data_IF_446728496912
#
_entry.id   IF_446728496912
#
_cell.length_a   1.000
_cell.length_b   1.000
_cell.length_c   1.000
_cell.angle_alpha   90.00
_cell.angle_beta   90.00
_cell.angle_gamma   90.00
#
_symmetry.space_group_name_H-M   'P 1'
#
loop_
_entity.id
_entity.type
_entity.pdbx_description
1 polymer ?
#
# COMPACT_ATOMS: atom_id res chain seq x y z
N UNK A 1 -9.20 5.80 15.43
CA UNK A 1 -10.27 4.99 15.17
C UNK A 1 -9.35 4.53 13.63
N UNK A 2 -9.97 3.13 13.32
CA UNK A 2 -9.01 2.88 12.33
C UNK A 2 -9.35 3.38 10.93
N UNK A 3 -8.27 4.29 10.05
CA UNK A 3 -8.78 5.01 8.81
C UNK A 3 -9.19 3.92 7.91
N UNK A 4 -9.01 2.62 7.52
CA UNK A 4 -8.67 1.95 6.89
C UNK A 4 -9.82 0.60 7.49
N UNK A 5 -10.49 -0.45 7.48
CA UNK A 5 -10.62 -1.72 7.52
C UNK A 5 -11.04 -2.76 6.27
N UNK A 6 -10.35 -3.81 6.62
CA UNK A 6 -10.11 -4.71 5.54
C UNK A 6 -11.41 -5.27 5.21
N UNK A 7 -11.97 -6.12 4.61
CA UNK A 7 -13.35 -6.94 4.47
C UNK A 7 -13.06 -7.40 3.13
N UNK A 8 -14.01 -8.73 3.22
CA UNK A 8 -13.75 -9.49 1.79
C UNK A 8 -14.58 -8.79 0.84
N UNK A 9 -15.63 -8.27 0.88
CA UNK A 9 -16.55 -7.77 0.01
C UNK A 9 -15.58 -6.47 -0.65
N UNK A 10 -15.02 -5.82 -0.34
CA UNK A 10 -14.17 -4.65 -0.42
C UNK A 10 -13.08 -4.75 -1.43
N UNK A 11 -12.55 -5.58 -0.79
CA UNK A 11 -10.55 -6.26 -1.39
C UNK A 11 -10.62 -7.00 -1.33
N UNK A 12 -11.36 -8.45 -0.80
CA UNK A 12 -10.85 -9.85 -1.29
C UNK A 12 -10.38 -9.88 -2.66
N UNK A 13 -9.32 -10.28 -3.10
CA UNK A 13 -9.09 -10.97 -4.52
C UNK A 13 -9.18 -12.40 -4.45
N UNK A 14 -9.52 -13.52 -3.27
CA UNK A 14 -9.17 -14.41 -3.62
C UNK A 14 -8.01 -14.93 -3.99
N UNK A 15 -7.19 -14.57 -4.01
CA UNK A 15 -5.64 -14.96 -3.76
C UNK A 15 -4.92 -15.02 -2.53
N UNK A 16 -4.55 -16.32 -1.95
CA UNK A 16 -4.68 -16.12 -0.52
C UNK A 16 -3.33 -15.26 0.21
N UNK A 17 -2.09 -14.97 -0.58
CA UNK A 17 -0.99 -14.57 -0.18
C UNK A 17 -1.38 -12.64 -0.27
N UNK A 18 -1.94 -12.43 -1.49
CA UNK A 18 -2.20 -11.25 -1.64
C UNK A 18 -3.27 -10.69 -0.55
N UNK A 19 -4.33 -11.31 -0.51
CA UNK A 19 -5.55 -10.98 0.86
C UNK A 19 -4.80 -10.79 1.98
N UNK A 20 -3.90 -11.76 2.76
CA UNK A 20 -2.98 -11.40 4.17
C UNK A 20 -2.13 -9.98 3.86
N UNK A 21 -1.44 -10.23 2.70
CA UNK A 21 -0.22 -8.83 2.53
C UNK A 21 -0.97 -7.33 2.69
N UNK A 22 -2.78 -7.80 2.26
CA UNK A 22 -3.48 -6.41 2.21
C UNK A 22 -3.82 -6.39 3.61
N UNK A 23 -3.83 -7.13 4.86
CA UNK A 23 -4.68 -6.96 5.89
C UNK A 23 -3.28 -6.39 6.52
N UNK A 24 -2.22 -6.77 6.20
CA UNK A 24 -0.73 -6.16 6.95
C UNK A 24 -0.40 -4.83 6.51
N UNK A 25 -0.68 -4.76 5.14
CA UNK A 25 -0.58 -3.02 4.96
C UNK A 25 -1.71 -2.44 5.12
N UNK A 26 -2.88 -2.92 5.88
CA UNK A 26 -4.25 -1.95 6.07
C UNK A 26 -3.64 -1.95 7.58
N UNK A 27 -3.04 -2.67 8.29
CA UNK A 27 -2.28 -2.41 9.88
C UNK A 27 -1.72 -1.45 10.10
N UNK A 28 -0.31 -1.15 9.19
CA UNK A 28 1.17 0.04 8.77
C UNK A 28 0.25 0.72 8.59
N UNK A 29 -0.69 0.87 7.84
CA UNK A 29 -1.57 2.29 7.61
C UNK A 29 -1.71 2.93 8.47
N UNK A 30 -2.87 2.37 9.25
CA UNK A 30 -3.61 2.85 10.47
C UNK A 30 -2.89 3.20 11.26
N UNK A 31 -2.12 2.09 11.73
CA UNK A 31 -0.47 2.64 12.35
C UNK A 31 0.47 4.20 12.62
N UNK A 32 0.66 3.91 11.01
CA UNK A 32 1.34 5.52 10.69
C UNK A 32 0.37 6.81 10.61
N UNK A 33 -1.12 6.55 10.87
CA UNK A 33 -2.39 7.40 10.77
C UNK A 33 -2.08 7.89 12.02
N UNK A 34 -2.64 6.71 13.02
CA UNK A 34 -2.83 6.88 14.37
C UNK A 34 -1.60 7.70 15.20
N UNK A 35 0.05 7.33 14.77
CA UNK A 35 0.51 8.26 14.85
C UNK A 35 0.81 9.86 14.48
N UNK A 36 0.44 9.73 14.00
CA UNK A 36 0.43 10.88 12.97
C UNK A 36 -0.24 11.95 13.07
N UNK A 37 -1.58 11.26 13.80
CA UNK A 37 -2.51 12.38 13.75
C UNK A 37 -3.04 11.91 15.85
N UNK A 38 -2.46 11.62 16.62
CA UNK A 38 -2.52 11.69 17.96
C UNK A 38 -0.69 12.57 18.44
N UNK A 39 0.12 13.30 17.66
CA UNK A 39 0.88 13.71 17.62
C UNK A 39 2.12 13.14 18.30
N UNK A 40 2.61 11.69 17.87
CA UNK A 40 3.78 11.16 17.94
C UNK A 40 5.20 11.64 17.61
N UNK A 41 6.22 11.26 18.13
CA UNK A 41 7.31 12.64 17.71
C UNK A 41 7.55 11.89 16.28
N UNK A 42 8.52 12.44 15.74
CA UNK A 42 8.57 12.94 14.31
C UNK A 42 9.64 11.20 13.52
N UNK A 43 10.59 10.57 14.77
CA UNK A 43 11.17 9.62 14.95
C UNK A 43 10.38 8.08 14.91
N UNK A 44 8.78 8.28 16.02
CA UNK A 44 8.61 7.42 15.82
C UNK A 44 7.31 7.44 14.33
N UNK A 45 7.06 8.63 13.74
CA UNK A 45 5.86 8.56 12.27
C UNK A 45 7.30 7.85 11.22
N UNK A 46 8.06 8.59 11.43
CA UNK A 46 9.52 7.91 10.40
C UNK A 46 9.60 6.66 10.52
N UNK A 47 9.81 6.00 11.59
CA UNK A 47 9.85 4.47 11.39
C UNK A 47 8.80 3.51 10.92
N UNK A 48 7.77 4.34 11.15
CA UNK A 48 6.61 3.39 10.74
C UNK A 48 5.79 4.03 9.44
N UNK A 49 6.55 5.15 8.78
CA UNK A 49 6.55 5.20 7.23
C UNK A 49 7.64 4.49 6.57
N UNK A 50 8.79 4.17 7.10
CA UNK A 50 10.14 3.76 6.42
C UNK A 50 9.05 1.93 6.51
N UNK A 51 8.19 1.55 7.15
CA UNK A 51 8.15 0.56 7.36
C UNK A 51 6.96 -0.01 6.52
N UNK A 52 6.07 0.90 6.58
CA UNK A 52 4.76 0.74 5.27
C UNK A 52 5.70 0.94 3.78
N UNK A 53 6.36 1.71 3.57
CA UNK A 53 6.67 2.28 2.04
C UNK A 53 7.47 0.54 1.92
N UNK A 54 8.68 0.19 2.68
CA UNK A 54 8.90 -1.25 2.72
C UNK A 54 8.16 -2.37 2.90
N UNK A 55 7.35 -2.35 3.00
CA UNK A 55 5.83 -3.52 3.20
C UNK A 55 5.20 -3.59 2.10
N UNK A 56 4.60 -2.14 1.31
CA UNK A 56 4.51 -1.93 -0.07
C UNK A 56 5.30 -2.36 -1.20
N UNK A 57 6.87 -2.29 -0.93
CA UNK A 57 7.57 -2.70 -1.63
C UNK A 57 7.78 -4.30 -2.22
N UNK A 58 7.84 -4.69 -1.32
CA UNK A 58 7.80 -6.21 -0.75
C UNK A 58 6.55 -7.08 -1.56
N UNK A 59 5.41 -6.40 -1.03
CA UNK A 59 4.09 -6.58 -1.51
C UNK A 59 3.56 -6.84 -2.96
N UNK A 60 4.39 -5.51 -3.95
CA UNK A 60 3.89 -5.42 -5.17
C UNK A 60 5.12 -6.38 -5.70
N UNK A 61 6.71 -6.51 -5.60
CA UNK A 61 7.28 -7.15 -5.98
C UNK A 61 6.97 -8.76 -5.76
N UNK A 62 6.24 -9.03 -5.04
CA UNK A 62 5.61 -10.11 -4.85
C UNK A 62 4.25 -10.65 -6.04
N UNK A 63 3.55 -9.49 -6.24
CA UNK A 63 2.60 -10.11 -7.15
C UNK A 63 2.91 -9.78 -8.46
N UNK A 64 3.90 -9.19 -8.48
CA UNK A 64 4.38 -8.92 -9.77
C UNK A 64 5.28 -10.13 -9.91
N UNK A 65 5.84 -11.22 -9.07
CA UNK A 65 6.57 -12.07 -9.49
C UNK A 65 5.30 -13.28 -9.88
N UNK A 66 4.48 -12.94 -9.50
CA UNK A 66 3.52 -14.37 -9.67
C UNK A 66 2.83 -13.62 -10.71
N UNK A 67 2.12 -12.57 -11.17
CA UNK A 67 1.69 -11.92 -12.49
C UNK A 67 2.60 -12.86 -13.49
N UNK A 68 3.99 -12.43 -13.37
CA UNK A 68 4.86 -12.78 -14.40
C UNK A 68 4.82 -14.44 -14.67
N UNK A 69 5.02 -15.31 -13.54
CA UNK A 69 5.45 -16.44 -13.38
C UNK A 69 4.02 -17.15 -14.11
N UNK A 70 2.41 -16.42 -14.37
CA UNK A 70 1.27 -17.41 -14.09
C UNK A 70 1.08 -16.33 -16.10
N UNK A 71 1.78 -15.45 -16.57
CA UNK A 71 1.32 -15.03 -17.67
C UNK A 71 0.67 -14.23 -17.76
N UNK A 72 0.20 -13.68 -16.57
CA UNK A 72 -1.02 -12.64 -16.52
C UNK A 72 -1.36 -11.50 -17.38
N UNK A 73 -1.74 -11.10 -18.96
CA UNK A 73 -1.73 -10.29 -19.88
C UNK A 73 -2.23 -8.73 -19.06
N UNK A 74 -2.58 -8.72 -18.13
CA UNK A 74 -2.74 -7.09 -17.29
C UNK A 74 -0.83 -6.87 -16.66
N UNK A 75 -0.48 -7.45 -16.36
CA UNK A 75 1.06 -6.61 -15.60
C UNK A 75 1.56 -5.87 -16.20
N UNK A 76 1.66 -5.48 -17.36
CA UNK A 76 2.64 -3.89 -17.95
C UNK A 76 1.57 -3.02 -17.11
N UNK A 77 0.51 -3.18 -17.31
CA UNK A 77 -0.51 -1.61 -16.77
C UNK A 77 -0.62 -1.66 -15.63
N UNK A 78 -0.66 -2.77 -14.41
CA UNK A 78 -0.92 -3.81 -12.99
C UNK A 78 0.97 -2.31 -12.49
N UNK A 79 1.75 -3.12 -13.00
CA UNK A 79 3.24 -2.38 -12.77
C UNK A 79 3.32 -0.97 -13.05
N UNK A 80 2.35 -0.50 -14.02
CA UNK A 80 2.73 0.99 -14.09
C UNK A 80 2.17 1.90 -13.02
N UNK A 81 0.70 0.99 -12.32
CA UNK A 81 0.61 2.13 -11.16
C UNK A 81 1.18 1.82 -9.97
N UNK A 82 1.80 0.63 -9.66
CA UNK A 82 3.06 0.12 -8.58
C UNK A 82 4.39 1.24 -8.73
N UNK A 83 4.61 1.54 -9.90
CA UNK A 83 5.97 2.52 -10.01
C UNK A 83 5.39 3.48 -9.90
N UNK A 84 4.05 4.41 -10.46
CA UNK A 84 3.70 5.28 -9.94
C UNK A 84 3.49 5.47 -8.17
N UNK A 85 2.69 4.58 -8.04
CA UNK A 85 2.72 4.79 -6.30
C UNK A 85 4.02 4.78 -5.67
N UNK A 86 5.07 3.57 -5.93
CA UNK A 86 6.51 3.79 -4.98
C UNK A 86 6.66 5.37 -5.56
N UNK A 87 7.33 6.30 -6.56
CA UNK A 87 7.33 7.10 -6.80
C UNK A 87 7.22 8.25 -6.04
N UNK A 88 5.84 8.15 -5.74
CA UNK A 88 5.11 9.21 -4.63
C UNK A 88 5.41 9.45 -3.15
N UNK A 89 5.30 7.54 -2.92
CA UNK A 89 5.83 7.13 -1.58
C UNK A 89 6.98 7.75 -1.18
N UNK A 90 8.25 7.21 -2.26
CA UNK A 90 9.67 7.68 -2.07
C UNK A 90 9.70 9.45 -2.00
N UNK A 91 8.98 10.22 -3.03
CA UNK A 91 9.14 11.23 -2.36
C UNK A 91 8.80 11.96 -1.87
N UNK A 92 7.78 11.45 -0.61
CA UNK A 92 7.25 11.99 0.77
C UNK A 92 8.53 11.24 1.94
N UNK A 93 8.73 10.08 1.65
CA UNK A 93 9.94 9.47 2.19
C UNK A 93 10.85 10.72 2.39
N UNK A 94 11.96 11.33 1.32
CA UNK A 94 12.28 11.55 1.48
C UNK A 94 12.61 13.04 1.86
N UNK A 95 11.77 13.86 1.40
CA UNK A 95 10.76 15.34 1.72
C UNK A 95 10.81 14.88 3.58
N UNK A 96 10.24 13.91 4.29
CA UNK A 96 9.62 13.75 5.66
C UNK A 96 11.33 13.87 5.96
N UNK A 97 12.24 12.57 5.72
CA UNK A 97 13.73 12.79 6.39
C UNK A 97 14.41 14.13 6.20
N UNK A 98 14.42 14.81 5.16
CA UNK A 98 14.78 16.23 4.93
C UNK A 98 14.41 16.98 5.88
N UNK A 99 13.18 17.26 6.90
CA UNK A 99 12.45 17.84 7.84
C UNK A 99 11.21 18.55 6.79
N UNK A 100 11.35 18.36 5.31
CA UNK A 100 10.88 19.25 4.44
C UNK A 100 9.26 19.02 3.70
N UNK A 101 9.06 17.84 4.63
CA UNK A 101 7.30 17.60 4.51
C UNK A 101 6.78 16.71 6.05
N UNK A 102 5.86 17.04 6.47
CA UNK A 102 5.41 15.72 7.69
C UNK A 102 4.34 14.80 6.93
N UNK A 103 4.20 13.78 7.50
CA UNK A 103 3.24 12.41 7.55
C UNK A 103 1.78 13.30 8.34
N UNK A 104 0.63 14.09 7.52
CA UNK A 104 -0.17 14.78 7.91
C UNK A 104 -1.82 13.38 7.78
N UNK A 105 -2.93 13.92 8.32
CA UNK A 105 -3.92 13.07 8.13
C UNK A 105 -4.54 13.08 5.98
N UNK A 106 -4.21 14.15 5.41
CA UNK A 106 -3.86 14.27 3.99
C UNK A 106 -3.19 12.79 3.34
N UNK A 107 -2.02 12.74 4.03
CA UNK A 107 -1.22 11.36 3.13
C UNK A 107 -1.85 10.73 3.58
N UNK A 108 -2.18 10.26 4.63
CA UNK A 108 -3.18 9.04 5.31
C UNK A 108 -3.98 8.66 4.33
N UNK A 109 -5.16 9.94 4.00
CA UNK A 109 -6.20 9.91 2.90
C UNK A 109 -6.19 9.61 1.81
N UNK A 110 -4.41 10.07 1.04
CA UNK A 110 -4.45 9.76 0.41
C UNK A 110 -3.74 8.47 0.02
N UNK A 111 -3.36 7.73 0.75
CA UNK A 111 -2.63 6.19 0.43
C UNK A 111 -4.29 5.15 0.50
N UNK A 112 -5.06 6.14 1.49
CA UNK A 112 -5.96 4.99 1.41
C UNK A 112 -6.88 5.03 0.19
N UNK A 113 -7.15 6.60 -0.29
CA UNK A 113 -7.67 6.48 -1.66
C UNK A 113 -7.36 5.36 -2.24
N UNK A 114 -5.63 5.48 -2.59
CA UNK A 114 -5.13 5.04 -3.57
C UNK A 114 -5.39 3.22 -3.53
N UNK A 115 -5.10 2.88 -2.61
CA UNK A 115 -5.71 1.19 -2.07
C UNK A 115 -7.18 0.52 -1.82
N UNK A 116 -8.22 1.92 -1.79
CA UNK A 116 -9.63 2.03 -2.05
C UNK A 116 -9.79 1.57 -3.87
N UNK A 117 -9.42 2.08 -5.02
CA UNK A 117 -9.28 2.03 -6.32
C UNK A 117 -7.98 0.99 -6.51
N UNK A 118 -7.02 0.44 -5.99
CA UNK A 118 -6.46 -0.05 -6.39
C UNK A 118 -6.66 -1.63 -6.48
N UNK A 119 -6.84 -1.75 -5.28
CA UNK A 119 -7.24 -3.79 -5.20
C UNK A 119 -8.64 -3.82 -5.71
N UNK A 120 -9.98 -3.18 -5.73
CA UNK A 120 -11.02 -3.07 -6.43
C UNK A 120 -10.79 -3.36 -7.64
N UNK A 121 -9.84 -2.69 -8.20
CA UNK A 121 -10.10 -2.26 -9.91
C UNK A 121 -8.89 -2.94 -10.83
N UNK A 122 -7.35 -3.59 -9.86
CA UNK A 122 -6.11 -3.75 -10.50
C UNK A 122 -5.92 -5.53 -9.68
N UNK A 123 -5.93 -5.50 -8.44
CA UNK A 123 -5.51 -7.24 -7.97
C UNK A 123 -6.83 -8.10 -8.06
N UNK A 124 -8.13 -7.48 -7.75
CA UNK A 124 -9.08 -8.39 -8.46
C UNK A 124 -9.28 -9.00 -9.70
N UNK A 125 -8.76 -8.14 -10.64
CA UNK A 125 -8.41 -8.70 -12.00
C UNK A 125 -7.54 -9.58 -12.80
N UNK A 126 -6.52 -9.80 -11.59
CA UNK A 126 -5.64 -11.50 -11.63
C UNK A 126 -6.05 -12.20 -11.03
N UNK A 127 -7.10 -12.19 -10.34
CA UNK A 127 -7.81 -13.23 -9.74
C UNK A 127 -7.63 -14.68 -10.08
N UNK A 128 -8.29 -14.57 -11.63
CA UNK A 128 -8.57 -16.01 -12.04
C UNK A 128 -7.09 -16.63 -12.65
N UNK A 129 -6.17 -15.70 -12.99
CA UNK A 129 -4.69 -16.23 -13.15
C UNK A 129 -4.09 -16.67 -12.15
N UNK A 130 -4.16 -16.01 -10.89
CA UNK A 130 -3.33 -16.15 -9.38
C UNK A 130 -4.02 -17.15 -8.37
N UNK A 131 -5.15 -17.49 -8.91
CA UNK A 131 -5.69 -18.67 -7.57
C UNK A 131 -4.62 -19.73 -7.97
#
# INVERSE_FOLDING_TARGET
MALITWTAEQYGTGVGFADDEHKTLFGLLNKLYDEATSGADRATIGASLDALIAYVVDHFAHEEKEMVAKGYGGYDRHKEEHVAFIGIAADLQKKFHAGEAEVTEAVGQLVKGWLDNHIPTFDKSYSDALK
#
